data_IF_177268535684
#
_entry.id   IF_177268535684
#
_cell.length_a   1.000
_cell.length_b   1.000
_cell.length_c   1.000
_cell.angle_alpha   90.00
_cell.angle_beta   90.00
_cell.angle_gamma   90.00
#
_symmetry.space_group_name_H-M   'P 1'
#
loop_
_entity.id
_entity.type
_entity.pdbx_description
1 polymer ?
#
# COMPACT_ATOMS: atom_id res chain seq x y z
N UNK A 1 4.45 11.92 13.62
CA UNK A 1 5.51 11.05 13.10
C UNK A 1 4.93 10.12 12.20
N UNK A 2 5.15 9.30 11.14
CA UNK A 2 5.02 8.38 10.49
C UNK A 2 6.00 7.25 10.64
N UNK A 3 4.97 6.13 10.53
CA UNK A 3 5.87 4.57 10.66
C UNK A 3 6.21 3.81 9.39
N UNK A 4 6.92 4.15 8.82
CA UNK A 4 7.15 3.69 6.87
C UNK A 4 7.49 2.38 6.68
N UNK A 5 6.96 1.25 5.97
CA UNK A 5 7.63 0.20 5.51
C UNK A 5 7.60 -0.19 3.99
N UNK A 6 8.90 -1.06 3.66
CA UNK A 6 8.38 -0.89 2.01
C UNK A 6 8.35 -1.98 1.73
N UNK A 7 8.02 -2.48 0.33
CA UNK A 7 7.94 -4.49 0.49
C UNK A 7 8.33 -4.77 -1.17
N UNK A 8 9.04 -5.93 -1.47
CA UNK A 8 8.45 -5.85 -3.03
C UNK A 8 7.82 -7.46 -2.90
N UNK A 9 6.66 -7.14 -3.75
CA UNK A 9 5.85 -8.21 -4.13
C UNK A 9 6.34 -8.62 -6.22
N UNK A 10 6.76 -10.12 -6.24
CA UNK A 10 7.37 -10.57 -7.13
C UNK A 10 5.94 -11.10 -8.55
N UNK A 11 5.07 -10.65 -8.51
CA UNK A 11 4.03 -10.92 -9.66
C UNK A 11 3.36 -9.16 -10.14
N UNK A 12 2.88 -9.35 -11.30
CA UNK A 12 2.43 -8.40 -11.29
C UNK A 12 0.89 -7.63 -10.81
N UNK A 13 -0.04 -6.97 -10.34
CA UNK A 13 -0.84 -6.73 -10.11
C UNK A 13 -1.82 -5.87 -10.79
N UNK A 14 -3.15 -6.13 -10.57
CA UNK A 14 -4.09 -5.09 -10.90
C UNK A 14 -4.76 -4.32 -9.86
N UNK A 15 -5.05 -3.18 -10.53
CA UNK A 15 -5.42 -2.31 -9.42
C UNK A 15 -5.99 -3.03 -8.41
N UNK A 16 -6.93 -3.35 -8.64
CA UNK A 16 -8.08 -4.09 -7.68
C UNK A 16 -7.33 -5.48 -6.98
N UNK A 17 -6.29 -5.77 -7.39
CA UNK A 17 -5.42 -7.33 -6.51
C UNK A 17 -4.51 -6.24 -5.78
N UNK A 18 -4.30 -5.02 -6.30
CA UNK A 18 -3.07 -4.11 -5.43
C UNK A 18 -3.65 -3.06 -4.07
N UNK A 19 -4.86 -2.65 -4.62
CA UNK A 19 -5.93 -2.41 -3.41
C UNK A 19 -6.04 -3.52 -2.20
N UNK A 20 -6.57 -4.77 -2.63
CA UNK A 20 -6.68 -5.60 -1.48
C UNK A 20 -5.22 -5.73 -1.09
N UNK A 21 -4.53 -5.98 -1.91
CA UNK A 21 -2.62 -6.43 -0.91
C UNK A 21 -2.40 -5.10 0.26
N UNK A 22 -3.03 -3.99 -0.29
CA UNK A 22 -2.35 -2.70 0.39
C UNK A 22 -3.54 -2.65 1.50
N UNK A 23 -4.58 -2.82 1.47
CA UNK A 23 -5.87 -2.33 2.33
C UNK A 23 -5.28 -3.63 3.84
N UNK A 24 -4.80 -4.52 3.05
CA UNK A 24 -4.43 -6.04 3.76
C UNK A 24 -3.29 -5.23 4.82
N UNK A 25 -2.61 -5.05 4.54
CA UNK A 25 -1.28 -4.83 4.86
C UNK A 25 -1.24 -3.56 5.78
N UNK A 26 -2.75 -2.37 5.71
CA UNK A 26 -2.80 -1.12 6.14
C UNK A 26 -3.02 -1.78 7.41
N UNK A 27 -4.66 -2.68 7.44
CA UNK A 27 -5.28 -2.83 8.78
C UNK A 27 -4.08 -4.64 9.54
N UNK A 28 -3.28 -4.90 9.01
CA UNK A 28 -2.53 -5.69 9.85
C UNK A 28 -1.41 -5.11 10.60
N UNK A 29 -1.18 -3.84 10.02
CA UNK A 29 0.41 -2.83 10.48
C UNK A 29 -0.85 -2.55 11.60
N UNK A 30 -1.78 -1.57 11.63
CA UNK A 30 -2.48 -0.66 12.54
C UNK A 30 -2.65 -1.41 13.39
N UNK A 31 -3.15 -3.23 12.97
CA UNK A 31 -3.16 -4.00 14.25
C UNK A 31 -2.45 -4.54 15.44
N UNK A 32 -0.76 -4.55 14.74
CA UNK A 32 0.13 -4.85 15.32
C UNK A 32 0.54 -3.57 15.60
N UNK A 33 0.28 -2.28 15.73
CA UNK A 33 0.57 -1.55 16.46
C UNK A 33 -0.23 -1.06 17.67
N UNK A 34 -1.21 -0.95 17.40
CA UNK A 34 -2.15 -0.45 18.37
C UNK A 34 -2.19 -2.17 19.35
N UNK A 35 -2.61 -2.80 19.73
CA UNK A 35 -2.49 -3.84 20.43
C UNK A 35 -0.88 -4.26 20.69
N UNK A 36 0.11 -3.30 20.66
CA UNK A 36 1.47 -3.95 20.93
C UNK A 36 1.36 -2.61 22.09
N UNK A 37 1.25 -3.02 23.53
CA UNK A 37 1.47 -2.51 24.96
C UNK A 37 2.58 -1.99 25.12
N UNK A 38 3.36 -2.88 24.43
CA UNK A 38 5.19 -2.40 24.97
C UNK A 38 5.73 -0.72 23.88
N UNK A 39 5.74 -1.13 22.80
CA UNK A 39 5.70 0.04 21.85
C UNK A 39 5.38 1.22 22.31
N UNK A 40 3.64 1.41 23.06
CA UNK A 40 2.92 2.53 23.33
C UNK A 40 3.35 3.75 24.15
N UNK A 41 4.37 3.50 24.92
CA UNK A 41 5.40 4.70 25.39
C UNK A 41 6.34 5.29 24.90
N UNK A 42 6.49 4.73 23.72
CA UNK A 42 7.37 5.53 22.21
C UNK A 42 6.56 5.77 21.37
N UNK A 43 4.82 5.87 21.17
CA UNK A 43 4.36 6.33 20.10
C UNK A 43 4.00 7.60 20.28
N UNK A 44 4.47 8.15 18.97
CA UNK A 44 3.81 10.24 19.46
C UNK A 44 2.47 10.20 19.34
N UNK A 45 1.70 9.32 18.36
CA UNK A 45 0.53 9.36 18.18
C UNK A 45 -0.13 7.97 18.90
N UNK A 46 -1.13 7.99 19.52
CA UNK A 46 -2.01 6.94 20.00
C UNK A 46 -3.35 7.17 20.03
N UNK A 47 -4.64 6.17 19.44
CA UNK A 47 -4.60 5.30 18.41
C UNK A 47 -3.33 5.88 17.33
N UNK A 48 -2.78 4.77 16.64
CA UNK A 48 -2.26 4.39 15.02
C UNK A 48 -4.04 4.99 14.48
N UNK A 49 -3.75 5.63 12.92
CA UNK A 49 -4.60 5.58 11.79
C UNK A 49 -3.67 5.33 10.97
N UNK A 50 -4.64 4.93 9.83
CA UNK A 50 -3.78 5.29 8.22
C UNK A 50 -3.64 6.74 7.72
N UNK A 51 -3.58 7.73 9.20
CA UNK A 51 -2.87 9.01 8.45
C UNK A 51 -1.38 8.79 9.46
N UNK A 52 -0.81 7.90 9.76
CA UNK A 52 0.08 7.70 10.58
C UNK A 52 1.20 6.26 9.84
N UNK A 53 0.69 5.69 9.31
CA UNK A 53 1.27 4.72 8.23
C UNK A 53 1.64 5.29 6.75
N UNK A 54 2.57 4.66 5.84
CA UNK A 54 3.34 4.50 4.74
C UNK A 54 3.75 3.54 4.68
N UNK A 55 3.19 2.61 3.33
CA UNK A 55 3.55 1.35 3.20
C UNK A 55 3.92 1.84 1.49
N UNK A 56 4.70 1.15 1.00
CA UNK A 56 5.31 0.83 -0.28
C UNK A 56 5.38 -0.24 -0.80
N UNK A 57 4.56 -0.85 -1.87
CA UNK A 57 5.09 -1.89 -2.29
C UNK A 57 4.78 -2.01 -4.09
N UNK A 58 6.21 -2.67 -4.13
CA UNK A 58 6.97 -2.41 -5.11
C UNK A 58 6.27 -3.94 -6.06
N UNK A 59 6.65 -3.86 -7.14
CA UNK A 59 5.87 -5.08 -8.17
C UNK A 59 6.93 -5.12 -9.03
N UNK A 60 6.89 -6.65 -9.32
CA UNK A 60 7.91 -6.73 -10.20
C UNK A 60 7.05 -8.33 -11.29
N UNK A 61 7.80 -8.04 -12.00
CA UNK A 61 7.44 -9.52 -13.36
C UNK A 61 7.34 -10.82 -12.47
N UNK A 62 9.12 -10.77 -11.89
CA UNK A 62 9.60 -12.26 -11.13
C UNK A 62 10.69 -11.66 -9.98
N UNK A 63 10.97 -12.91 -9.89
CA UNK A 63 11.92 -12.68 -8.16
C UNK A 63 13.11 -12.25 -8.97
N UNK A 64 13.49 -12.19 -10.24
CA UNK A 64 15.07 -11.70 -10.57
C UNK A 64 14.78 -9.47 -10.97
N UNK A 65 13.79 -9.11 -10.42
CA UNK A 65 13.33 -7.76 -9.95
C UNK A 65 13.18 -7.09 -10.92
N UNK A 66 12.99 -7.70 -12.21
CA UNK A 66 12.41 -7.21 -13.60
C UNK A 66 11.64 -6.23 -13.47
N UNK A 67 11.41 -5.50 -13.83
CA UNK A 67 10.44 -4.39 -13.79
C UNK A 67 8.98 -4.56 -14.55
N UNK A 68 7.85 -4.22 -13.88
CA UNK A 68 6.22 -4.29 -14.79
C UNK A 68 6.91 -3.43 -16.37
N UNK A 69 5.75 -3.50 -17.31
CA UNK A 69 6.13 -2.92 -18.36
C UNK A 69 5.57 -1.76 -17.91
N UNK A 70 5.24 -0.02 -19.03
CA UNK A 70 4.71 0.69 -19.07
C UNK A 70 2.92 0.21 -18.78
N UNK A 71 2.52 1.18 -17.88
CA UNK A 71 1.09 1.36 -17.85
C UNK A 71 0.38 0.19 -17.05
N UNK A 72 1.11 -0.85 -16.50
CA UNK A 72 0.78 -1.90 -15.45
C UNK A 72 1.07 -1.10 -13.75
N UNK A 73 0.74 -1.37 -13.03
CA UNK A 73 1.28 -0.90 -11.44
C UNK A 73 2.27 -1.39 -11.31
N UNK A 74 3.35 -0.54 -11.30
CA UNK A 74 4.88 -0.53 -10.77
C UNK A 74 4.74 -0.49 -9.25
N UNK A 75 3.84 0.08 -8.73
CA UNK A 75 3.84 -0.03 -7.35
C UNK A 75 2.55 0.81 -6.81
N UNK A 76 2.35 0.40 -5.58
CA UNK A 76 1.02 0.80 -4.70
C UNK A 76 2.08 1.45 -3.45
N UNK A 77 1.36 2.94 -2.79
CA UNK A 77 1.88 3.44 -2.00
C UNK A 77 0.76 3.94 -0.75
N UNK A 78 0.75 4.08 0.18
CA UNK A 78 0.38 4.63 1.38
C UNK A 78 0.41 5.78 1.94
N UNK A 79 0.28 7.17 1.99
CA UNK A 79 0.58 8.13 2.58
C UNK A 79 -0.30 9.04 3.19
N UNK A 80 -0.39 9.74 4.46
CA UNK A 80 -1.78 10.40 5.04
C UNK A 80 -2.55 9.57 4.41
N UNK A 81 -3.69 8.50 5.11
CA UNK A 81 -4.62 8.25 4.57
C UNK A 81 -5.43 8.03 3.01
N UNK A 82 -4.45 8.37 1.73
CA UNK A 82 -4.46 7.95 0.94
C UNK A 82 -3.32 6.81 0.26
N UNK A 83 -3.99 6.52 -1.14
CA UNK A 83 -3.78 5.06 -1.97
C UNK A 83 -3.28 5.75 -2.68
N UNK A 84 -1.97 5.43 -3.24
CA UNK A 84 -1.66 5.60 -4.91
C UNK A 84 -1.49 4.21 -5.37
N UNK A 85 -1.37 4.43 -6.90
CA UNK A 85 -0.98 3.23 -7.70
C UNK A 85 -0.35 3.88 -8.42
N UNK A 86 0.77 3.60 -9.19
CA UNK A 86 1.82 4.44 -9.89
C UNK A 86 2.17 3.81 -10.93
N UNK A 87 2.73 3.85 -12.15
CA UNK A 87 2.92 3.01 -13.46
C UNK A 87 4.77 3.75 -13.32
N UNK A 88 6.12 2.70 -14.19
CA UNK A 88 6.53 3.24 -14.70
C UNK A 88 6.12 4.53 -15.68
N UNK A 89 6.91 5.56 -16.06
CA UNK A 89 7.00 6.68 -17.12
C UNK A 89 7.48 5.77 -18.03
N UNK A 90 7.05 6.07 -19.59
CA UNK A 90 7.58 5.06 -20.57
C UNK A 90 8.66 5.96 -21.73
N UNK A 91 9.56 6.89 -21.35
CA UNK A 91 10.35 7.88 -21.51
C UNK A 91 11.50 8.03 -20.37
N UNK A 92 11.05 8.01 -18.78
CA UNK A 92 11.86 8.24 -18.06
C UNK A 92 11.98 7.26 -17.06
N UNK A 93 12.74 6.10 -16.96
CA UNK A 93 12.14 4.75 -15.89
C UNK A 93 12.21 4.99 -14.35
N UNK A 94 13.02 6.76 -13.78
CA UNK A 94 13.18 6.52 -12.92
C UNK A 94 12.00 7.66 -11.80
N UNK A 95 10.67 8.06 -13.29
CA UNK A 95 9.77 8.53 -13.14
C UNK A 95 8.42 7.65 -12.92
N UNK A 96 7.78 7.90 -12.23
CA UNK A 96 6.41 7.40 -11.35
C UNK A 96 5.27 8.54 -11.61
N UNK A 97 4.41 7.69 -12.79
CA UNK A 97 3.17 8.63 -12.81
C UNK A 97 1.88 7.54 -12.07
N UNK A 98 0.73 8.70 -11.62
CA UNK A 98 -0.02 8.09 -10.66
C UNK A 98 -1.08 7.49 -12.02
N UNK A 99 -1.31 6.07 -12.01
CA UNK A 99 -2.39 5.13 -13.01
C UNK A 99 -3.67 5.88 -11.77
N UNK A 100 -3.82 5.92 -10.99
CA UNK A 100 -4.88 5.66 -9.83
C UNK A 100 -4.31 6.40 -8.72
N UNK A 101 -5.77 6.93 -7.54
CA UNK A 101 -5.64 7.51 -6.19
C UNK A 101 -6.98 7.42 -5.63
N UNK A 102 -6.93 7.23 -4.52
CA UNK A 102 -8.26 6.86 -4.00
C UNK A 102 -7.60 7.03 -2.34
N UNK A 103 -8.94 7.40 -1.13
CA UNK A 103 -8.84 7.83 -0.01
C UNK A 103 -8.73 6.00 0.39
N UNK A 104 -7.77 5.64 1.56
CA UNK A 104 -7.89 4.83 2.34
C UNK A 104 -9.66 4.42 2.49
N UNK A 105 -10.61 4.87 3.04
CA UNK A 105 -11.92 4.50 3.69
C UNK A 105 -12.50 3.83 2.26
N UNK A 106 -12.18 5.06 1.07
CA UNK A 106 -12.74 4.55 0.10
C UNK A 106 -11.93 3.06 -0.74
N UNK A 107 -10.91 2.94 -0.84
CA UNK A 107 -10.10 1.29 -1.21
C UNK A 107 -11.02 0.17 0.29
N UNK A 108 -10.85 0.64 1.37
CA UNK A 108 -11.81 -0.51 2.22
C UNK A 108 -13.09 -0.63 2.01
N UNK A 109 -14.41 0.28 1.96
CA UNK A 109 -15.22 -0.13 0.96
C UNK A 109 -15.80 -1.21 0.02
N UNK A 110 -14.68 -0.62 -1.13
CA UNK A 110 -14.53 -1.14 -2.20
C UNK A 110 -14.06 -2.76 -2.11
N UNK A 111 -13.36 -2.99 -1.11
CA UNK A 111 -12.56 -4.51 -0.91
C UNK A 111 -13.61 -4.98 0.01
N UNK A 112 -14.21 -4.55 1.35
CA UNK A 112 -15.44 -5.10 1.63
C UNK A 112 -16.91 -5.35 0.79
N UNK A 113 -17.27 -4.83 -0.01
CA UNK A 113 -17.84 -4.90 -0.68
C UNK A 113 -17.93 -5.98 -1.75
N UNK A 114 -17.06 -6.10 -2.22
CA UNK A 114 -16.18 -7.48 -2.92
C UNK A 114 -15.77 -8.67 -2.01
N UNK A 115 -16.22 -8.18 -0.54
CA UNK A 115 -16.23 -9.94 0.14
C UNK A 115 -14.84 -10.42 0.37
N UNK A 116 -13.77 -9.72 0.47
CA UNK A 116 -12.62 -10.14 0.51
C UNK A 116 -12.01 -10.01 1.70
N UNK A 117 -12.49 -8.94 2.11
CA UNK A 117 -11.74 -9.11 4.31
C UNK A 117 -12.52 -9.86 5.10
N UNK A 118 -12.34 -11.18 5.56
CA UNK A 118 -13.13 -11.91 6.61
C UNK A 118 -13.03 -10.93 7.66
N UNK A 119 -14.54 -11.13 8.21
CA UNK A 119 -14.53 -10.20 9.66
C UNK A 119 -13.55 -10.41 10.83
#
# INVERSE_FOLDING_TARGET
EMLALSFNCYRPLSIDESRRLVVGCVNEYLNSVNENKEIRPYLHNFPFTEENLEIVIFFYENNNFKDVQPGQVSCASTVKGKIFYHTKDSQDEYKLETLHQETYEEALRIVKEQGRLAP
#
